data_IF_503241844801
#
_entry.id   IF_503241844801
#
_cell.length_a   1.000
_cell.length_b   1.000
_cell.length_c   1.000
_cell.angle_alpha   90.00
_cell.angle_beta   90.00
_cell.angle_gamma   90.00
#
_symmetry.space_group_name_H-M   'P 1'
#
loop_
_entity.id
_entity.type
_entity.pdbx_description
1 polymer ?
#
# COMPACT_ATOMS: atom_id res chain seq x y z
N UNK A 1 30.81 -17.64 3.05
CA UNK A 1 29.11 -17.71 3.25
C UNK A 1 28.89 -16.49 4.66
N UNK A 2 28.12 -16.23 3.83
CA UNK A 2 28.04 -14.77 4.59
C UNK A 2 26.85 -14.74 5.64
N UNK A 3 27.64 -14.60 6.72
CA UNK A 3 26.51 -14.44 8.34
C UNK A 3 25.27 -13.66 7.89
N UNK A 4 23.91 -14.58 8.01
CA UNK A 4 22.62 -13.14 8.37
C UNK A 4 21.91 -14.19 6.85
N UNK A 5 22.08 -14.77 6.22
CA UNK A 5 21.12 -15.39 5.21
C UNK A 5 19.90 -16.12 5.70
N UNK A 6 20.17 -16.60 7.14
CA UNK A 6 19.24 -18.05 7.37
C UNK A 6 18.48 -17.30 8.77
N UNK A 7 19.15 -15.87 9.10
CA UNK A 7 18.28 -15.27 10.34
C UNK A 7 16.23 -15.21 9.95
N UNK A 8 15.48 -15.46 10.53
CA UNK A 8 14.46 -15.14 10.73
C UNK A 8 13.87 -13.93 10.67
N UNK A 9 13.67 -13.16 9.96
CA UNK A 9 13.15 -11.65 9.48
C UNK A 9 12.37 -11.66 11.03
N UNK A 10 12.24 -10.69 11.54
CA UNK A 10 11.65 -10.11 13.28
C UNK A 10 9.97 -9.78 12.37
N UNK A 11 9.27 -10.13 13.13
CA UNK A 11 7.81 -10.28 13.05
C UNK A 11 7.57 -8.72 12.54
N UNK A 12 8.38 -7.74 13.85
CA UNK A 12 8.31 -6.11 13.51
C UNK A 12 8.50 -5.89 12.24
N UNK A 13 9.78 -5.81 11.98
CA UNK A 13 10.36 -5.61 10.42
C UNK A 13 9.16 -6.48 9.27
N UNK A 14 8.72 -7.57 9.20
CA UNK A 14 7.53 -7.90 8.37
C UNK A 14 6.43 -6.98 8.43
N UNK A 15 6.23 -6.79 9.48
CA UNK A 15 4.67 -5.83 9.40
C UNK A 15 5.17 -4.37 8.89
N UNK A 16 6.32 -3.82 9.68
CA UNK A 16 6.87 -2.41 8.90
C UNK A 16 7.13 -2.76 7.39
N UNK A 17 7.35 -3.43 6.90
CA UNK A 17 8.06 -3.97 5.10
C UNK A 17 6.22 -4.31 5.07
N UNK A 18 4.83 -4.85 5.26
CA UNK A 18 3.86 -5.13 4.71
C UNK A 18 3.30 -3.28 4.81
N UNK A 19 3.06 -2.69 5.95
CA UNK A 19 2.77 -1.30 5.91
C UNK A 19 3.60 -0.70 5.16
N UNK A 20 4.99 -0.33 4.48
CA UNK A 20 5.16 0.63 4.07
C UNK A 20 4.76 -0.08 2.79
N UNK A 21 4.81 -1.13 1.87
CA UNK A 21 4.45 -1.64 0.63
C UNK A 21 2.69 -1.60 0.81
N UNK A 22 2.17 -1.67 1.84
CA UNK A 22 0.40 -1.87 1.47
C UNK A 22 0.07 -0.12 1.18
N UNK A 23 -0.71 0.05 0.07
CA UNK A 23 -1.71 1.47 0.07
C UNK A 23 -2.86 0.89 0.33
N UNK A 24 -3.06 1.57 1.60
CA UNK A 24 -4.62 1.58 2.16
C UNK A 24 -5.27 2.24 1.32
N UNK A 25 -6.16 2.11 0.78
CA UNK A 25 -7.10 2.66 -0.69
C UNK A 25 -6.52 3.51 -0.89
N UNK A 26 -6.41 3.65 -2.25
CA UNK A 26 -5.82 5.24 -2.82
C UNK A 26 -7.21 6.03 -2.23
N UNK A 27 -7.06 6.60 -1.33
CA UNK A 27 -7.49 8.32 -1.17
C UNK A 27 -6.90 9.25 -1.90
N UNK A 28 -8.10 9.43 -2.87
CA UNK A 28 -7.15 10.63 -3.50
C UNK A 28 -6.92 11.96 -2.81
N UNK A 29 -5.98 12.09 -2.70
CA UNK A 29 -5.37 13.77 -2.23
C UNK A 29 -6.24 14.78 -2.12
N UNK A 30 -7.13 14.26 -3.20
CA UNK A 30 -8.03 15.45 -3.71
C UNK A 30 -9.48 14.80 -2.34
N UNK A 31 -9.74 13.52 -1.94
CA UNK A 31 -11.14 13.66 -0.74
C UNK A 31 -9.89 13.55 0.60
N UNK A 32 -8.89 13.61 0.53
CA UNK A 32 -7.89 14.22 2.01
C UNK A 32 -8.36 15.46 2.07
N UNK A 33 -8.48 16.63 1.38
CA UNK A 33 -8.42 18.12 1.36
C UNK A 33 -9.80 18.25 1.68
N UNK A 34 -11.15 18.07 0.93
CA UNK A 34 -12.38 18.07 1.51
C UNK A 34 -12.92 17.58 2.36
N UNK A 35 -12.03 16.30 3.35
CA UNK A 35 -12.61 15.36 4.15
C UNK A 35 -12.03 16.49 5.51
N UNK A 36 -11.69 17.37 5.51
CA UNK A 36 -10.77 18.00 6.96
C UNK A 36 -12.15 19.01 7.23
N UNK A 37 -12.43 19.79 6.30
CA UNK A 37 -13.55 20.97 6.77
C UNK A 37 -15.15 20.17 6.55
N UNK A 38 -15.26 19.01 5.93
CA UNK A 38 -16.41 18.56 5.83
C UNK A 38 -16.52 17.80 7.44
N UNK A 39 -15.58 17.10 8.20
CA UNK A 39 -15.44 16.19 9.35
C UNK A 39 -15.87 17.42 10.18
N UNK A 40 -15.93 18.60 10.12
CA UNK A 40 -15.34 19.94 11.22
C UNK A 40 -16.92 19.76 11.27
N UNK A 41 -17.44 20.27 10.14
CA UNK A 41 -18.78 20.41 9.92
C UNK A 41 -19.55 19.64 10.63
N UNK A 42 -19.21 18.01 10.10
CA UNK A 42 -20.24 17.43 10.64
C UNK A 42 -20.25 17.11 12.23
N UNK A 43 -18.92 17.10 13.08
CA UNK A 43 -18.41 17.77 14.42
C UNK A 43 -19.64 18.62 14.76
N UNK A 44 -19.58 19.50 14.35
CA UNK A 44 -20.19 20.94 14.91
C UNK A 44 -22.12 21.07 14.69
N UNK A 45 -22.51 20.21 13.55
CA UNK A 45 -23.73 19.14 13.38
C UNK A 45 -24.02 19.00 14.76
N UNK A 46 -23.12 17.54 14.94
CA UNK A 46 -23.68 16.94 15.58
C UNK A 46 -23.41 16.76 17.43
N UNK A 47 -22.67 18.11 17.74
CA UNK A 47 -22.57 18.86 18.92
C UNK A 47 -23.83 19.44 18.99
N UNK A 48 -25.09 19.99 18.51
CA UNK A 48 -26.30 20.59 18.31
C UNK A 48 -27.47 19.79 18.37
N UNK A 49 -27.23 18.13 18.16
CA UNK A 49 -28.14 17.27 18.38
C UNK A 49 -28.13 16.68 19.67
N UNK A 50 -27.10 16.46 20.53
CA UNK A 50 -27.11 16.02 21.71
C UNK A 50 -25.91 14.91 21.34
N UNK A 51 -25.34 14.11 22.83
CA UNK A 51 -24.38 13.83 23.14
C UNK A 51 -24.52 12.18 22.37
N UNK A 52 -25.66 11.59 22.04
CA UNK A 52 -25.52 10.37 21.40
C UNK A 52 -25.00 10.81 19.82
N UNK A 53 -25.59 11.53 19.35
CA UNK A 53 -24.64 11.99 17.67
C UNK A 53 -23.63 12.76 17.88
N UNK A 54 -23.31 13.47 19.03
CA UNK A 54 -22.09 13.49 19.19
C UNK A 54 -21.13 12.55 18.98
N UNK A 55 -21.36 11.55 19.59
CA UNK A 55 -20.29 9.95 19.75
C UNK A 55 -20.03 9.15 18.66
N UNK A 56 -21.08 9.36 17.82
CA UNK A 56 -21.29 8.91 16.40
C UNK A 56 -20.55 9.35 15.55
N UNK A 57 -20.73 11.09 15.49
CA UNK A 57 -20.03 11.55 14.55
C UNK A 57 -18.47 10.97 14.43
N UNK A 58 -18.18 11.60 16.02
CA UNK A 58 -16.96 11.10 16.14
C UNK A 58 -16.06 9.75 15.92
N UNK A 59 -16.70 8.93 16.38
CA UNK A 59 -16.35 7.80 15.58
C UNK A 59 -16.40 7.68 13.99
N UNK A 60 -17.35 8.23 13.41
CA UNK A 60 -17.02 8.29 11.82
C UNK A 60 -15.98 8.59 11.78
N UNK A 61 -15.84 10.29 12.22
CA UNK A 61 -14.43 11.38 12.03
C UNK A 61 -13.16 10.36 12.28
N UNK A 62 -12.97 9.29 13.19
CA UNK A 62 -12.12 8.54 13.87
C UNK A 62 -11.75 7.82 12.34
N UNK A 63 -12.69 6.69 11.61
CA UNK A 63 -12.69 5.59 10.70
C UNK A 63 -12.27 6.48 9.62
N UNK A 64 -12.20 7.49 9.49
CA UNK A 64 -11.99 8.75 8.17
C UNK A 64 -10.92 9.31 8.34
N UNK A 65 -10.24 9.44 9.35
CA UNK A 65 -9.08 10.25 9.52
C UNK A 65 -7.97 9.00 9.73
N UNK A 66 -8.04 8.38 10.57
CA UNK A 66 -7.06 7.41 10.91
C UNK A 66 -6.34 7.26 9.25
N UNK A 67 -6.78 6.07 8.12
CA UNK A 67 -6.51 5.73 6.96
C UNK A 67 -5.78 6.86 6.01
N UNK A 68 -6.28 8.27 6.59
CA UNK A 68 -5.48 9.75 5.77
C UNK A 68 -4.64 9.77 6.40
N UNK A 69 -4.31 9.44 7.74
CA UNK A 69 -3.18 10.35 8.64
C UNK A 69 -2.35 9.15 8.53
N UNK A 70 -2.30 7.66 8.21
CA UNK A 70 -1.72 6.73 8.48
C UNK A 70 -0.55 6.32 6.38
N UNK A 71 -2.09 6.87 5.95
CA UNK A 71 -1.01 7.75 4.24
C UNK A 71 -0.10 8.53 4.34
N UNK A 72 -0.49 9.28 4.76
CA UNK A 72 0.18 10.78 5.32
C UNK A 72 2.03 10.47 5.73
N UNK A 73 1.38 9.44 6.82
CA UNK A 73 2.76 9.18 7.80
C UNK A 73 3.61 8.65 6.88
N UNK A 74 2.70 7.16 6.11
CA UNK A 74 4.23 6.20 5.11
C UNK A 74 4.32 6.98 4.25
N UNK A 75 4.15 8.19 3.44
CA UNK A 75 4.64 8.98 2.82
C UNK A 75 5.96 9.86 3.44
N UNK A 76 5.87 10.59 4.52
CA UNK A 76 6.66 11.29 5.10
C UNK A 76 7.45 10.26 5.81
N UNK A 77 7.45 8.57 6.18
CA UNK A 77 8.66 7.96 6.66
C UNK A 77 8.97 7.43 5.23
N UNK A 78 8.65 7.04 4.25
CA UNK A 78 9.51 7.04 2.73
C UNK A 78 10.34 7.99 2.50
N UNK A 79 10.02 8.87 2.64
CA UNK A 79 10.66 10.35 2.26
C UNK A 79 12.14 10.37 3.04
N UNK A 80 11.70 9.92 4.42
CA UNK A 80 12.88 10.23 6.18
C UNK A 80 13.66 8.80 5.39
N UNK A 81 13.12 8.10 5.12
CA UNK A 81 13.91 6.62 4.76
C UNK A 81 14.13 5.90 3.22
N UNK A 82 14.88 7.26 2.44
CA UNK A 82 14.61 6.73 1.15
C UNK A 82 15.15 5.39 0.26
N UNK A 83 15.97 5.00 0.80
CA UNK A 83 17.36 4.10 0.52
C UNK A 83 16.32 2.63 1.04
N UNK A 84 16.33 1.75 0.04
CA UNK A 84 16.48 0.37 0.37
C UNK A 84 17.40 -0.75 0.84
N UNK A 85 17.38 -0.68 2.33
CA UNK A 85 18.37 -1.47 2.62
C UNK A 85 18.01 -3.16 2.28
N UNK A 86 19.27 -3.91 2.63
CA UNK A 86 19.24 -5.58 2.65
C UNK A 86 18.34 -6.11 3.24
N UNK A 87 18.51 -5.17 4.68
CA UNK A 87 17.18 -5.86 5.56
C UNK A 87 15.92 -5.43 5.56
N UNK A 88 15.92 -3.96 5.31
CA UNK A 88 14.40 -3.95 4.55
C UNK A 88 14.06 -5.24 2.96
N UNK A 89 14.90 -5.31 2.20
CA UNK A 89 14.20 -6.02 1.28
C UNK A 89 13.78 -7.45 1.33
N UNK A 90 14.91 -7.77 2.90
CA UNK A 90 14.14 -8.98 3.16
C UNK A 90 12.91 -8.93 3.73
N UNK A 91 12.55 -8.31 4.48
CA UNK A 91 11.48 -8.14 5.31
C UNK A 91 10.36 -7.71 4.12
N UNK A 92 10.52 -6.98 2.92
CA UNK A 92 9.59 -6.74 2.15
C UNK A 92 9.18 -8.17 1.47
N UNK A 93 10.27 -8.86 1.20
CA UNK A 93 10.11 -10.50 0.53
C UNK A 93 9.70 -11.82 1.08
N UNK A 94 9.53 -11.42 2.80
CA UNK A 94 9.10 -12.30 3.26
C UNK A 94 7.92 -11.20 3.77
N UNK A 95 7.14 -10.46 3.52
CA UNK A 95 5.95 -10.04 3.78
C UNK A 95 5.15 -10.27 2.65
N UNK A 96 5.24 -10.23 1.59
CA UNK A 96 4.70 -9.71 0.01
C UNK A 96 4.64 -11.29 -0.02
N UNK A 97 5.84 -11.86 0.01
CA UNK A 97 6.05 -13.45 -0.75
C UNK A 97 7.14 -13.08 -2.04
N UNK A 98 8.48 -14.47 -2.04
CA UNK A 98 8.80 -14.13 -3.22
C UNK A 98 8.34 -13.74 -4.15
N UNK A 99 7.56 -14.62 -4.78
CA UNK A 99 7.07 -14.90 -6.45
C UNK A 99 6.41 -13.08 -6.95
N UNK A 100 6.17 -12.18 -5.55
CA UNK A 100 5.42 -10.77 -5.89
C UNK A 100 6.38 -9.93 -5.74
N UNK A 101 7.70 -10.36 -5.19
CA UNK A 101 8.81 -9.43 -4.86
C UNK A 101 9.87 -9.32 -5.78
N UNK A 102 9.51 -10.70 -6.52
CA UNK A 102 10.98 -11.28 -7.85
C UNK A 102 10.00 -10.12 -9.15
N UNK A 103 8.36 -10.26 -9.26
CA UNK A 103 8.32 -9.86 -10.14
C UNK A 103 7.92 -8.33 -9.73
N UNK A 104 8.39 -7.65 -8.91
CA UNK A 104 8.24 -5.88 -8.04
C UNK A 104 9.68 -5.70 -8.57
N UNK A 105 10.71 -6.69 -8.57
CA UNK A 105 12.25 -6.27 -9.18
C UNK A 105 12.43 -6.31 -10.63
N UNK A 106 12.10 -7.57 -11.20
CA UNK A 106 12.22 -7.51 -12.44
C UNK A 106 11.56 -5.81 -13.37
N UNK A 107 10.19 -5.73 -12.86
CA UNK A 107 9.23 -4.09 -12.91
C UNK A 107 10.95 -3.11 -12.98
N UNK A 108 11.27 -3.48 -11.53
CA UNK A 108 12.27 -2.00 -11.85
C UNK A 108 13.41 -2.24 -12.76
N UNK A 109 14.26 -3.32 -12.51
CA UNK A 109 15.16 -3.74 -13.91
C UNK A 109 14.69 -3.25 -15.01
N UNK A 110 13.38 -3.20 -15.06
CA UNK A 110 13.11 -3.01 -16.81
C UNK A 110 13.26 -1.20 -16.81
N UNK A 111 12.46 -0.03 -15.60
CA UNK A 111 12.03 0.98 -15.88
C UNK A 111 13.56 1.42 -15.40
N UNK A 112 14.22 1.11 -14.67
CA UNK A 112 15.50 1.61 -14.84
C UNK A 112 16.64 0.71 -15.16
N UNK A 113 16.26 0.08 -16.14
CA UNK A 113 17.47 -0.45 -16.68
C UNK A 113 18.81 0.16 -17.30
N UNK A 114 18.41 1.37 -17.85
CA UNK A 114 19.38 2.21 -18.75
C UNK A 114 20.16 3.34 -17.68
N UNK A 115 20.05 3.03 -16.36
CA UNK A 115 20.46 4.02 -15.52
C UNK A 115 21.10 2.96 -14.31
N UNK A 116 23.13 2.71 -14.82
CA UNK A 116 24.11 2.19 -14.18
C UNK A 116 24.25 2.33 -12.56
N UNK A 117 23.46 3.90 -12.46
CA UNK A 117 23.64 4.72 -10.99
C UNK A 117 23.02 4.69 -10.45
N UNK A 118 21.94 3.75 -10.52
CA UNK A 118 20.69 3.76 -9.79
C UNK A 118 20.38 2.77 -8.53
N UNK A 119 20.39 3.77 -7.70
CA UNK A 119 19.91 3.03 -5.88
C UNK A 119 18.34 2.86 -6.02
N UNK A 120 18.42 1.58 -5.69
CA UNK A 120 16.78 1.27 -5.09
C UNK A 120 15.99 1.93 -4.26
N UNK A 121 15.84 2.50 -4.38
CA UNK A 121 14.48 3.68 -3.31
C UNK A 121 13.11 2.56 -2.73
N UNK A 122 12.96 2.89 -1.34
CA UNK A 122 11.81 1.99 -1.10
C UNK A 122 10.46 2.50 -1.78
N UNK A 123 10.40 3.58 -1.92
CA UNK A 123 8.91 4.00 -2.63
C UNK A 123 8.93 3.49 -4.02
N UNK A 124 10.12 3.39 -4.64
CA UNK A 124 10.08 2.37 -5.99
C UNK A 124 9.67 1.54 -5.39
N UNK A 125 10.49 0.33 -4.79
CA UNK A 125 10.02 -0.74 -4.30
C UNK A 125 8.10 -1.28 -4.37
N UNK A 126 8.03 -0.23 -3.15
CA UNK A 126 6.69 -0.20 -2.96
C UNK A 126 5.64 -0.19 -3.72
N UNK A 127 6.23 1.10 -4.93
CA UNK A 127 4.77 0.60 -5.99
C UNK A 127 5.32 -0.48 -6.78
N UNK A 128 6.21 -0.87 -7.44
CA UNK A 128 6.49 -1.75 -8.28
C UNK A 128 5.97 -3.03 -7.65
N UNK A 129 6.00 -3.43 -6.36
CA UNK A 129 5.22 -4.44 -5.63
C UNK A 129 3.55 -4.18 -5.78
N UNK A 130 2.97 -2.72 -5.81
CA UNK A 130 1.64 -2.43 -5.59
C UNK A 130 1.28 -3.28 -7.41
N UNK A 131 1.76 -2.96 -8.20
CA UNK A 131 2.51 -2.98 -9.85
C UNK A 131 2.20 -4.71 -9.49
N UNK A 132 2.90 -5.64 -9.17
CA UNK A 132 3.00 -6.72 -9.18
C UNK A 132 1.68 -7.50 -8.37
N UNK A 133 1.28 -6.67 -7.67
CA UNK A 133 0.10 -7.15 -6.69
C UNK A 133 -1.48 -6.88 -7.79
N UNK A 134 -1.44 -5.57 -8.16
CA UNK A 134 -2.64 -5.98 -8.98
C UNK A 134 -2.60 -6.58 -10.29
N UNK A 135 -1.30 -6.54 -10.58
CA UNK A 135 -1.35 -7.74 -12.03
C UNK A 135 -1.90 -9.49 -11.72
N UNK A 136 -1.51 -9.70 -10.78
CA UNK A 136 -1.66 -11.15 -10.21
C UNK A 136 -3.51 -10.89 -9.42
N UNK A 137 -3.83 -9.74 -8.88
CA UNK A 137 -5.40 -9.81 -8.78
C UNK A 137 -6.21 -10.02 -10.21
N UNK A 138 -5.70 -9.18 -10.84
CA UNK A 138 -6.16 -8.82 -11.96
C UNK A 138 -6.13 -10.42 -12.75
N UNK A 139 -5.03 -11.09 -12.54
CA UNK A 139 -5.02 -12.64 -13.42
C UNK A 139 -5.90 -13.30 -12.68
N UNK A 140 -6.13 -13.36 -11.34
CA UNK A 140 -6.83 -14.35 -10.91
C UNK A 140 -8.36 -13.80 -11.10
N UNK A 141 -8.61 -12.42 -11.55
CA UNK A 141 -10.16 -12.69 -11.73
C UNK A 141 -10.59 -12.68 -13.15
N UNK A 142 -9.34 -12.66 -14.06
CA UNK A 142 -9.41 -12.80 -15.51
C UNK A 142 -9.76 -14.72 -15.41
N UNK A 143 -8.62 -15.47 -14.67
CA UNK A 143 -8.92 -16.73 -14.35
C UNK A 143 -10.34 -17.57 -14.18
N UNK A 144 -10.89 -16.56 -13.22
CA UNK A 144 -12.75 -17.01 -12.50
C UNK A 144 -13.36 -16.14 -13.22
N UNK A 145 -13.33 -15.57 -14.11
CA UNK A 145 -14.57 -15.04 -15.68
C UNK A 145 -14.21 -16.27 -16.54
N UNK A 146 -15.31 -16.43 -17.18
CA UNK A 146 -15.37 -16.91 -18.70
C UNK A 146 -14.86 -15.44 -19.49
N UNK A 147 -13.68 -16.06 -20.47
CA UNK A 147 -13.69 -15.21 -21.64
C UNK A 147 -15.00 -15.19 -22.26
N UNK A 148 -14.42 -14.03 -22.82
CA UNK A 148 -15.99 -13.65 -24.01
C UNK A 148 -15.91 -14.24 -25.00
N UNK A 149 -14.74 -14.85 -25.58
CA UNK A 149 -15.09 -15.57 -26.48
C UNK A 149 -15.52 -17.21 -26.41
N UNK A 150 -15.33 -17.29 -25.48
CA UNK A 150 -15.66 -18.33 -24.98
C UNK A 150 -17.71 -18.35 -25.13
N UNK A 151 -17.90 -17.43 -24.39
CA UNK A 151 -19.56 -17.23 -24.28
C UNK A 151 -20.62 -16.57 -25.60
N UNK A 152 -19.34 -16.51 -26.35
CA UNK A 152 -19.75 -15.86 -27.97
C UNK A 152 -19.92 -17.42 -28.59
N UNK A 153 -19.01 -18.29 -28.49
CA UNK A 153 -18.91 -19.61 -29.33
C UNK A 153 -20.10 -20.79 -28.48
N UNK A 154 -20.71 -19.82 -26.92
CA UNK A 154 -21.94 -21.03 -26.16
C UNK A 154 -23.25 -20.57 -26.58
N UNK A 155 -23.03 -19.00 -27.71
CA UNK A 155 -24.79 -18.52 -27.71
C UNK A 155 -25.17 -18.70 -29.05
#
# INVERSE_FOLDING_TARGET
MIRGVTDPVPWSDRMLARWEVSRFAVVPFSISLFAAPISWLILLLALFSGRRSAIMAVLLLIIWAVPVWLDQARGWWLARHPHASPRWLRAVRAAVGDAVFDDALAHLKILHGDDPGYRIERAHVANAVQVAWNARRKGRQQAEGIRLDDAVRQA
#
